data_IF_064570331970
#
_entry.id   IF_064570331970
#
_cell.length_a   1.000
_cell.length_b   1.000
_cell.length_c   1.000
_cell.angle_alpha   90.00
_cell.angle_beta   90.00
_cell.angle_gamma   90.00
#
_symmetry.space_group_name_H-M   'P 1'
#
loop_
_entity.id
_entity.type
_entity.pdbx_description
1 polymer ?
#
# COMPACT_ATOMS: atom_id res chain seq x y z
N UNK A 1 7.48 -3.34 1.30
CA UNK A 1 7.82 -4.43 2.30
C UNK A 1 9.13 -4.76 2.84
N UNK A 2 9.95 -5.02 1.48
CA UNK A 2 11.25 -5.66 1.28
C UNK A 2 12.20 -4.38 1.96
N UNK A 3 11.70 -3.07 1.76
CA UNK A 3 13.12 -2.08 2.23
C UNK A 3 12.47 -2.02 4.16
N UNK A 4 11.09 -2.40 4.46
CA UNK A 4 11.15 -2.56 5.84
C UNK A 4 11.94 -4.01 6.33
N UNK A 5 11.96 -5.11 5.95
CA UNK A 5 12.41 -6.29 6.01
C UNK A 5 13.78 -5.99 5.86
N UNK A 6 14.42 -5.50 5.23
CA UNK A 6 15.85 -4.98 5.09
C UNK A 6 16.47 -4.29 6.45
N UNK A 7 15.16 -3.08 6.69
CA UNK A 7 15.90 -1.94 8.10
C UNK A 7 15.67 -2.74 9.51
N UNK A 8 14.29 -3.54 9.10
CA UNK A 8 13.88 -4.11 10.92
C UNK A 8 13.97 -5.30 11.25
N UNK A 9 14.28 -5.47 12.57
CA UNK A 9 14.02 -7.44 12.88
C UNK A 9 12.85 -7.45 12.95
N UNK A 10 11.86 -7.18 12.99
CA UNK A 10 10.22 -7.31 13.09
C UNK A 10 9.63 -6.22 12.20
N UNK A 11 9.03 -7.13 11.06
CA UNK A 11 8.14 -6.54 10.37
C UNK A 11 6.82 -7.45 10.39
N UNK A 12 5.64 -6.58 10.89
CA UNK A 12 4.27 -7.47 10.24
C UNK A 12 3.77 -6.79 9.32
N UNK A 13 2.67 -7.23 8.68
CA UNK A 13 1.84 -6.86 7.58
C UNK A 13 0.66 -6.45 8.10
N UNK A 14 -0.39 -5.47 7.62
CA UNK A 14 -1.52 -5.35 7.63
C UNK A 14 -2.24 -4.68 6.12
N UNK A 15 -3.37 -5.08 5.97
CA UNK A 15 -4.35 -5.31 4.53
C UNK A 15 -5.64 -4.49 5.44
N UNK A 16 -6.36 -4.16 4.51
CA UNK A 16 -7.99 -3.75 4.57
C UNK A 16 -8.65 -4.30 3.45
N UNK A 17 -9.48 -4.68 3.90
CA UNK A 17 -11.49 -5.32 2.94
C UNK A 17 -12.02 -4.14 3.42
N UNK A 18 -12.11 -3.20 2.23
CA UNK A 18 -12.89 -2.39 2.62
C UNK A 18 -14.35 -2.21 1.42
N UNK A 19 -14.94 -3.49 0.86
CA UNK A 19 -15.57 -3.62 -0.23
C UNK A 19 -14.98 -3.17 -1.46
N UNK A 20 -13.57 -3.02 -1.66
CA UNK A 20 -12.84 -2.55 -3.05
C UNK A 20 -13.18 -3.04 -4.18
N UNK A 21 -13.78 -2.71 -4.98
CA UNK A 21 -13.98 -3.72 -6.28
C UNK A 21 -13.90 -4.75 -6.96
N UNK A 22 -12.52 -5.20 -6.20
CA UNK A 22 -12.09 -6.24 -6.76
C UNK A 22 -10.91 -6.93 -5.38
N UNK A 23 -10.59 -7.93 -5.35
CA UNK A 23 -10.24 -8.55 -4.12
C UNK A 23 -8.84 -9.27 -4.53
N UNK A 24 -8.22 -8.52 -5.80
CA UNK A 24 -7.38 -9.17 -6.57
C UNK A 24 -6.14 -9.08 -5.13
N UNK A 25 -6.25 -7.90 -4.93
CA UNK A 25 -4.75 -7.33 -4.32
C UNK A 25 -4.67 -8.07 -2.75
N UNK A 26 -5.98 -8.37 -1.96
CA UNK A 26 -6.03 -9.27 -1.04
C UNK A 26 -5.31 -10.44 -1.24
N UNK A 27 -5.79 -11.25 -2.57
CA UNK A 27 -4.77 -12.54 -2.63
C UNK A 27 -3.52 -12.27 -3.33
N UNK A 28 -3.04 -11.11 -3.46
CA UNK A 28 -1.52 -10.79 -4.20
C UNK A 28 -0.86 -10.90 -2.71
N UNK A 29 -1.38 -9.81 -1.95
CA UNK A 29 -0.73 -9.94 -0.88
C UNK A 29 0.07 -11.01 -0.15
N UNK A 30 -1.02 -12.48 -0.34
CA UNK A 30 -0.58 -13.59 0.76
C UNK A 30 0.40 -14.50 -0.72
N UNK A 31 0.44 -13.96 -1.62
CA UNK A 31 1.51 -14.45 -3.07
C UNK A 31 2.96 -13.96 -2.58
N UNK A 32 2.82 -12.28 -2.27
CA UNK A 32 4.36 -11.49 -1.99
C UNK A 32 4.62 -12.31 -0.51
N UNK A 33 3.57 -12.17 0.33
CA UNK A 33 4.42 -13.03 1.45
C UNK A 33 4.85 -14.24 1.65
N UNK A 34 4.14 -15.34 0.72
CA UNK A 34 4.96 -16.79 0.37
C UNK A 34 5.86 -16.62 -0.54
N UNK A 35 5.80 -16.08 -1.21
CA UNK A 35 7.23 -15.83 -2.27
C UNK A 35 8.31 -15.28 -1.28
N UNK A 36 8.47 -14.00 -0.45
CA UNK A 36 9.47 -13.79 0.41
C UNK A 36 9.87 -14.47 1.25
N UNK A 37 8.89 -15.74 1.93
CA UNK A 37 9.37 -16.71 2.30
C UNK A 37 10.71 -17.58 2.22
N UNK A 38 9.90 -18.27 0.72
CA UNK A 38 10.56 -18.93 0.20
C UNK A 38 12.21 -18.57 -0.69
N UNK A 39 11.44 -17.35 -1.13
CA UNK A 39 12.68 -16.69 -1.92
C UNK A 39 14.32 -15.94 -1.12
N UNK A 40 13.77 -15.40 -0.27
CA UNK A 40 14.45 -14.39 0.71
C UNK A 40 14.77 -14.59 2.00
N UNK A 41 15.41 -15.79 2.53
CA UNK A 41 15.76 -16.64 3.72
C UNK A 41 16.55 -15.67 4.62
N UNK A 42 16.89 -14.40 4.12
CA UNK A 42 17.68 -13.11 5.03
C UNK A 42 16.29 -11.99 5.82
N UNK A 43 14.94 -12.34 4.77
CA UNK A 43 13.86 -11.70 5.33
C UNK A 43 12.65 -12.69 6.05
N UNK A 44 12.71 -13.34 5.41
CA UNK A 44 11.97 -15.19 6.08
C UNK A 44 11.62 -14.97 7.60
N UNK A 45 12.59 -15.15 8.17
CA UNK A 45 12.84 -14.77 10.05
C UNK A 45 12.49 -13.27 10.62
N UNK A 46 12.18 -12.46 9.76
CA UNK A 46 11.67 -11.60 10.14
C UNK A 46 10.53 -10.81 9.92
N UNK A 47 9.66 -11.68 9.30
CA UNK A 47 8.26 -11.47 8.56
C UNK A 47 7.23 -12.24 9.66
N UNK A 48 6.39 -11.36 10.69
CA UNK A 48 5.84 -11.74 11.43
C UNK A 48 4.28 -11.95 10.99
N UNK A 49 3.50 -11.98 11.77
CA UNK A 49 1.82 -11.91 11.59
C UNK A 49 1.01 -10.71 10.58
N UNK A 50 0.10 -11.51 9.93
CA UNK A 50 -0.21 -10.72 8.61
C UNK A 50 -1.51 -10.37 9.24
N UNK A 51 -1.80 -9.17 8.67
CA UNK A 51 -3.22 -8.46 9.65
C UNK A 51 -4.40 -8.64 8.62
N UNK A 52 -5.33 -8.60 8.48
CA UNK A 52 -6.78 -8.29 7.49
C UNK A 52 -7.77 -7.82 8.41
N UNK A 53 -7.90 -6.81 8.44
CA UNK A 53 -9.26 -5.53 8.95
C UNK A 53 -10.04 -5.74 8.04
N UNK A 54 -11.92 -5.53 8.19
CA UNK A 54 -12.90 -5.15 7.45
C UNK A 54 -12.80 -3.54 7.83
N UNK A 55 -12.68 -3.04 7.18
CA UNK A 55 -13.13 -1.45 6.94
C UNK A 55 -14.36 -1.33 6.06
N UNK A 56 -15.48 -2.48 5.60
CA UNK A 56 -16.41 -2.07 4.93
C UNK A 56 -17.76 -1.30 5.13
N UNK A 57 -17.11 -0.52 6.18
CA UNK A 57 -17.63 0.54 6.87
C UNK A 57 -17.32 2.28 5.46
N UNK A 58 -15.49 1.83 5.14
CA UNK A 58 -15.55 2.64 3.71
C UNK A 58 -16.58 3.25 2.66
N UNK A 59 -17.04 1.97 2.43
CA UNK A 59 -17.68 1.45 1.06
C UNK A 59 -19.04 2.25 1.67
N UNK A 60 -19.60 2.58 2.43
CA UNK A 60 -21.12 3.04 2.91
C UNK A 60 -20.97 4.86 2.93
N UNK A 61 -19.29 5.26 2.86
CA UNK A 61 -19.89 6.65 2.95
C UNK A 61 -19.28 6.76 1.80
N UNK A 62 -18.00 5.97 1.14
CA UNK A 62 -18.11 6.69 -0.25
C UNK A 62 -18.75 6.09 -1.78
N UNK A 63 -18.44 7.39 -2.63
CA UNK A 63 -18.91 6.25 -3.81
C UNK A 63 -18.02 7.22 -4.65
N UNK A 64 -17.33 5.99 -5.00
CA UNK A 64 -16.09 6.58 -5.78
C UNK A 64 -16.09 5.17 -6.84
N UNK A 65 -15.66 5.00 -7.68
CA UNK A 65 -14.43 4.09 -8.58
C UNK A 65 -14.00 2.93 -8.43
N UNK A 66 -13.13 3.10 -7.04
CA UNK A 66 -12.78 1.63 -6.54
C UNK A 66 -13.52 0.89 -5.38
N UNK A 67 -15.05 1.57 -5.18
CA UNK A 67 -16.03 1.12 -4.70
C UNK A 67 -17.42 0.97 -5.44
N UNK A 68 -17.61 1.33 -6.32
CA UNK A 68 -18.43 1.44 -7.36
C UNK A 68 -18.13 0.93 -8.75
N UNK A 69 -18.96 -0.13 -9.34
CA UNK A 69 -18.29 0.11 -10.70
C UNK A 69 -18.95 1.14 -11.36
N UNK A 70 -18.29 2.64 -11.86
CA UNK A 70 -18.54 3.26 -12.39
C UNK A 70 -17.07 3.79 -13.01
N UNK A 71 -17.50 4.72 -14.04
CA UNK A 71 -15.86 4.80 -14.89
C UNK A 71 -15.75 6.10 -14.83
N UNK A 72 -13.67 5.64 -14.64
CA UNK A 72 -12.83 6.89 -14.23
C UNK A 72 -12.93 8.08 -14.77
N UNK A 73 -13.42 9.15 -14.20
CA UNK A 73 -13.00 10.43 -14.56
C UNK A 73 -12.41 11.20 -13.73
N UNK A 74 -12.12 12.73 -13.84
CA UNK A 74 -11.41 13.56 -12.96
C UNK A 74 -13.03 14.45 -12.35
N UNK A 75 -13.06 14.54 -11.64
CA UNK A 75 -14.50 15.40 -10.64
C UNK A 75 -13.89 16.56 -10.70
N UNK A 76 -14.95 17.37 -10.47
CA UNK A 76 -15.15 19.45 -10.42
C UNK A 76 -13.81 20.11 -9.50
N UNK A 77 -13.64 19.00 -8.37
CA UNK A 77 -12.37 18.84 -7.52
C UNK A 77 -11.44 19.38 -7.59
N UNK A 78 -10.93 18.68 -8.89
CA UNK A 78 -9.83 18.58 -9.74
C UNK A 78 -8.86 17.57 -9.06
N UNK A 79 -9.57 15.66 -8.23
CA UNK A 79 -9.31 14.61 -7.77
C UNK A 79 -9.74 13.56 -8.77
N UNK A 80 -9.20 12.76 -8.94
CA UNK A 80 -10.21 11.67 -9.60
C UNK A 80 -11.07 10.73 -8.93
N UNK A 81 -12.18 10.60 -8.92
CA UNK A 81 -12.98 9.53 -8.66
C UNK A 81 -12.45 8.57 -8.48
N UNK A 82 -11.44 8.44 -8.03
CA UNK A 82 -11.00 7.37 -7.45
C UNK A 82 -10.48 7.66 -6.15
N UNK A 83 -10.44 8.82 -5.96
CA UNK A 83 -10.05 8.96 -4.44
C UNK A 83 -10.87 8.72 -3.53
N UNK A 84 -10.70 7.92 -2.63
CA UNK A 84 -11.58 7.33 -1.51
C UNK A 84 -11.20 8.64 -0.33
N UNK A 85 -11.93 9.27 -0.01
CA UNK A 85 -11.57 10.26 1.27
C UNK A 85 -11.51 10.11 2.60
N UNK A 86 -10.30 10.48 3.01
CA UNK A 86 -9.39 9.93 4.45
C UNK A 86 -9.06 8.15 4.74
N UNK A 87 -9.14 7.32 3.65
CA UNK A 87 -8.87 6.24 3.33
C UNK A 87 -7.76 5.54 4.11
N UNK A 88 -6.47 6.76 3.48
CA UNK A 88 -5.23 6.19 3.75
C UNK A 88 -5.03 6.65 5.67
N UNK A 89 -5.53 7.97 5.83
CA UNK A 89 -5.57 8.15 7.37
C UNK A 89 -6.18 7.15 8.07
N UNK A 90 -7.60 6.62 7.69
CA UNK A 90 -7.74 5.70 8.63
C UNK A 90 -7.14 4.47 8.80
N UNK A 91 -6.43 4.31 7.38
CA UNK A 91 -5.66 2.73 7.32
C UNK A 91 -4.63 2.87 8.43
N UNK A 92 -3.69 4.15 8.53
CA UNK A 92 -2.55 4.44 9.12
C UNK A 92 -3.25 4.53 11.25
N UNK A 93 -4.66 4.92 11.27
CA UNK A 93 -5.20 5.36 12.27
C UNK A 93 -5.14 3.53 13.11
N UNK A 94 -6.08 2.77 12.07
CA UNK A 94 -5.79 1.07 12.47
C UNK A 94 -4.97 0.65 12.77
N UNK A 95 -3.75 0.68 12.08
CA UNK A 95 -2.08 0.42 11.97
C UNK A 95 -1.65 0.91 12.75
N UNK A 96 -1.99 1.99 13.44
CA UNK A 96 -1.56 2.18 14.87
C UNK A 96 -1.84 1.61 16.25
N UNK A 97 -3.51 1.53 16.17
CA UNK A 97 -3.98 0.89 17.14
C UNK A 97 -3.44 -1.14 17.50
N UNK A 98 -3.12 -1.12 16.10
CA UNK A 98 -2.97 -2.89 16.21
C UNK A 98 -1.51 -2.73 16.52
N UNK A 99 -0.61 -1.89 15.78
CA UNK A 99 0.85 -1.75 16.73
C UNK A 99 1.03 -1.30 17.90
N UNK A 100 0.39 -0.52 18.02
CA UNK A 100 0.29 0.30 19.73
C UNK A 100 -0.38 -0.99 20.52
N UNK A 101 -1.02 -2.03 20.27
CA UNK A 101 -1.30 -3.60 21.36
C UNK A 101 0.13 -4.72 20.87
N UNK A 102 0.96 -4.28 19.83
CA UNK A 102 1.68 -5.39 19.84
C UNK A 102 3.46 -5.24 20.07
N UNK A 103 3.02 -3.56 20.41
CA UNK A 103 4.81 -3.30 20.84
C UNK A 103 5.42 -2.53 19.28
N UNK A 104 4.86 -2.48 18.54
CA UNK A 104 5.27 -2.03 16.95
C UNK A 104 5.20 -0.55 17.13
N UNK A 105 5.75 0.77 17.06
CA UNK A 105 5.56 1.81 17.02
C UNK A 105 6.31 2.34 15.77
N UNK A 106 6.53 1.87 14.80
CA UNK A 106 6.61 2.32 13.56
C UNK A 106 5.73 1.87 12.57
N UNK A 107 5.14 2.90 11.54
CA UNK A 107 4.32 2.53 10.36
C UNK A 107 5.28 2.81 9.30
N UNK A 108 4.93 1.41 8.51
CA UNK A 108 5.77 1.82 6.97
C UNK A 108 4.42 1.82 6.14
N UNK A 109 4.76 3.25 5.39
CA UNK A 109 3.91 2.86 3.84
C UNK A 109 4.56 3.46 3.13
N UNK A 110 3.48 2.78 1.97
CA UNK A 110 4.69 3.15 0.03
C UNK A 110 3.66 4.40 -0.33
N UNK A 111 3.58 5.15 0.15
CA UNK A 111 2.94 6.40 -0.46
C UNK A 111 4.22 7.44 -0.84
N UNK A 112 3.98 8.10 -2.27
CA UNK A 112 4.74 8.71 -3.13
C UNK A 112 4.02 9.91 -3.58
N UNK A 113 4.21 10.98 -3.16
CA UNK A 113 3.94 12.39 -3.19
C UNK A 113 4.21 12.93 -5.09
N UNK A 114 5.41 12.17 -5.51
CA UNK A 114 5.55 12.15 -6.58
C UNK A 114 4.73 11.56 -8.12
N UNK A 115 3.56 10.30 -7.57
CA UNK A 115 2.53 9.40 -7.82
C UNK A 115 1.82 10.56 -8.44
N UNK A 116 1.19 10.13 -9.75
CA UNK A 116 0.18 11.36 -10.93
C UNK A 116 -1.43 11.09 -10.04
N UNK A 117 -1.65 10.69 -9.39
CA UNK A 117 -2.58 10.59 -8.55
C UNK A 117 -3.32 11.75 -7.84
N UNK A 118 -2.25 12.30 -7.27
CA UNK A 118 -1.65 13.66 -5.79
C UNK A 118 -3.02 13.46 -4.88
N UNK A 119 -3.26 12.23 -4.23
CA UNK A 119 -4.21 11.83 -3.48
C UNK A 119 -3.71 13.01 -1.95
N UNK A 120 -5.21 13.86 -1.38
CA UNK A 120 -4.49 14.44 -0.34
C UNK A 120 -4.07 13.87 1.27
N UNK A 121 -4.64 12.85 1.06
CA UNK A 121 -3.85 11.91 2.16
C UNK A 121 -2.47 10.88 2.07
N UNK A 122 -2.21 11.10 0.83
CA UNK A 122 -1.14 10.66 0.57
C UNK A 122 0.30 11.64 1.22
N UNK A 123 -0.11 12.82 0.79
CA UNK A 123 0.95 13.77 1.06
C UNK A 123 2.22 13.72 2.28
N UNK A 124 3.32 14.22 2.09
CA UNK A 124 4.07 14.13 3.28
C UNK A 124 3.56 15.10 4.69
N UNK A 125 3.38 15.88 4.32
CA UNK A 125 2.65 17.01 5.42
C UNK A 125 1.16 16.39 6.24
N UNK A 126 0.46 16.07 5.13
CA UNK A 126 -0.52 14.86 6.08
C UNK A 126 -0.37 13.93 6.61
N UNK A 127 0.83 12.78 6.36
CA UNK A 127 1.32 11.92 6.92
C UNK A 127 1.75 12.40 8.12
N UNK A 128 2.50 13.67 7.99
CA UNK A 128 3.24 14.43 9.82
C UNK A 128 2.61 14.54 10.33
N UNK A 129 1.70 15.44 10.40
CA UNK A 129 0.30 15.88 10.89
C UNK A 129 0.00 14.79 11.50
N UNK A 130 -0.54 13.50 11.17
CA UNK A 130 -1.35 12.22 11.18
C UNK A 130 -0.89 12.09 12.06
N UNK A 131 0.46 11.51 12.20
CA UNK A 131 1.58 10.88 13.60
C UNK A 131 1.44 11.69 14.41
N UNK A 132 1.52 12.94 14.50
CA UNK A 132 1.34 13.70 15.86
C UNK A 132 0.20 13.64 16.14
N UNK A 133 -1.02 13.26 15.44
CA UNK A 133 -2.23 13.09 16.12
C UNK A 133 -2.26 12.09 16.57
N UNK A 134 -1.97 10.89 15.89
CA UNK A 134 -1.88 9.32 16.66
C UNK A 134 -1.03 9.23 17.87
N UNK A 135 0.23 9.80 17.75
CA UNK A 135 1.20 9.66 19.06
C UNK A 135 0.94 10.32 20.31
N UNK A 136 -0.39 11.54 20.21
CA UNK A 136 -0.94 12.51 21.21
C UNK A 136 -2.04 11.16 21.37
N UNK A 137 -2.98 10.63 20.08
CA UNK A 137 -4.56 10.17 20.74
C UNK A 137 -4.26 9.18 21.52
N UNK A 138 -2.60 8.21 21.17
CA UNK A 138 -2.34 6.73 22.29
C UNK A 138 -1.46 7.01 23.16
N UNK A 139 -1.21 8.36 23.68
CA UNK A 139 0.06 8.95 24.82
C UNK A 139 1.20 7.70 24.50
N UNK A 140 1.53 7.77 23.06
CA UNK A 140 3.05 6.65 23.11
C UNK A 140 3.55 7.31 21.30
N UNK A 141 4.46 7.31 21.63
CA UNK A 141 5.13 8.12 19.89
C UNK A 141 5.35 6.78 19.38
N UNK A 142 4.82 7.30 17.90
CA UNK A 142 4.31 6.47 17.05
C UNK A 142 5.17 6.91 15.74
N UNK A 143 5.69 6.51 14.97
CA UNK A 143 6.56 7.15 13.64
C UNK A 143 6.03 6.57 12.13
N UNK A 144 5.44 7.05 11.78
CA UNK A 144 4.93 7.17 10.06
C UNK A 144 6.23 7.48 9.39
N UNK A 145 6.64 6.11 8.71
CA UNK A 145 7.96 6.22 7.62
C UNK A 145 7.32 6.08 6.25
N UNK A 146 7.69 6.73 5.37
CA UNK A 146 6.75 6.86 4.15
C UNK A 146 8.17 6.99 2.95
N UNK A 147 9.16 5.63 2.72
CA UNK A 147 10.25 6.00 2.41
C UNK A 147 10.44 5.98 0.89
N UNK A 148 9.57 6.15 0.13
CA UNK A 148 9.09 6.21 -1.39
C UNK A 148 8.44 7.70 -1.62
N UNK A 149 8.43 8.61 -0.43
CA UNK A 149 7.58 9.31 -0.68
C UNK A 149 8.20 10.58 -1.77
N UNK A 150 9.63 10.63 -1.91
CA UNK A 150 10.25 11.20 -3.12
C UNK A 150 10.79 10.42 -3.99
N UNK A 151 10.56 9.66 -4.40
CA UNK A 151 11.29 8.62 -5.11
C UNK A 151 10.00 8.79 -6.58
N UNK A 152 10.83 8.32 -7.58
CA UNK A 152 10.01 8.06 -9.00
C UNK A 152 9.80 6.78 -9.15
N UNK A 153 8.57 6.04 -9.92
CA UNK A 153 9.02 4.88 -10.30
C UNK A 153 10.12 4.03 -10.71
N UNK A 154 10.83 5.35 -11.53
CA UNK A 154 11.97 4.28 -11.95
C UNK A 154 13.57 4.28 -10.77
N UNK A 155 13.02 5.35 -10.09
CA UNK A 155 14.00 4.99 -8.92
C UNK A 155 13.28 4.02 -7.46
N UNK A 156 12.34 4.14 -7.57
CA UNK A 156 11.60 2.81 -7.21
C UNK A 156 12.11 1.09 -7.64
N UNK A 157 12.29 1.31 -9.10
CA UNK A 157 12.64 -0.14 -9.24
C UNK A 157 14.22 -0.23 -9.17
N UNK A 158 14.97 0.82 -9.27
CA UNK A 158 16.50 0.98 -8.79
C UNK A 158 16.27 0.25 -7.50
N UNK A 159 15.49 1.25 -6.37
CA UNK A 159 15.61 0.69 -4.99
C UNK A 159 15.57 -0.95 -5.08
N UNK A 160 14.38 -1.46 -5.82
CA UNK A 160 13.99 -2.54 -5.43
C UNK A 160 15.10 -4.03 -6.22
N UNK A 161 15.95 -3.04 -7.25
CA UNK A 161 16.80 -4.60 -8.02
C UNK A 161 18.43 -4.45 -6.60
N UNK A 162 18.29 -3.05 -6.19
CA UNK A 162 19.69 -2.95 -4.85
C UNK A 162 19.36 -3.98 -3.57
N UNK A 163 18.06 -3.44 -3.43
CA UNK A 163 17.39 -4.42 -2.22
C UNK A 163 17.54 -5.98 -2.40
N UNK A 164 16.96 -6.84 -3.44
CA UNK A 164 17.07 -8.15 -3.46
C UNK A 164 17.13 -8.17 -5.65
N UNK A 165 17.77 -7.48 -5.94
CA UNK A 165 18.56 -7.98 -6.90
C UNK A 165 17.11 -8.48 -8.27
N UNK A 166 17.33 -8.67 -9.64
CA UNK A 166 16.38 -9.38 -10.39
C UNK A 166 15.25 -10.65 -9.78
N UNK A 167 15.80 -10.90 -8.45
CA UNK A 167 14.27 -12.13 -8.07
C UNK A 167 13.88 -11.36 -7.31
N UNK A 168 13.89 -10.04 -6.50
CA UNK A 168 12.71 -9.33 -6.05
C UNK A 168 11.94 -8.58 -7.40
N UNK A 169 12.35 -7.84 -8.34
CA UNK A 169 12.36 -7.75 -9.17
C UNK A 169 10.99 -8.31 -10.37
N UNK A 170 10.91 -9.53 -10.33
CA UNK A 170 10.52 -10.65 -10.78
C UNK A 170 9.13 -10.82 -9.67
N UNK A 171 9.29 -11.08 -8.15
CA UNK A 171 8.65 -10.83 -7.08
C UNK A 171 7.63 -10.43 -7.40
N UNK A 172 8.09 -8.85 -7.53
CA UNK A 172 6.58 -7.27 -7.78
C UNK A 172 6.01 -7.40 -9.93
N UNK A 173 6.94 -8.02 -10.21
CA UNK A 173 6.22 -7.92 -11.41
C UNK A 173 4.83 -9.49 -11.53
N UNK A 174 5.32 -10.88 -11.07
CA UNK A 174 4.76 -11.44 -11.27
C UNK A 174 3.47 -12.06 -10.45
N UNK A 175 3.82 -11.39 -9.13
CA UNK A 175 2.86 -11.45 -7.83
C UNK A 175 2.20 -10.13 -7.14
N UNK A 176 2.43 -8.89 -7.60
CA UNK A 176 1.98 -7.66 -6.93
C UNK A 176 0.49 -7.66 -7.98
N UNK A 177 -0.08 -6.50 -7.79
CA UNK A 177 -1.17 -6.31 -8.72
C UNK A 177 -1.57 -4.77 -8.29
N UNK A 178 -1.73 -4.02 -9.54
CA UNK A 178 -2.20 -2.48 -9.28
C UNK A 178 -3.46 -1.99 -10.39
N UNK A 179 -3.48 -3.24 -11.26
CA UNK A 179 -4.95 -2.24 -12.03
C UNK A 179 -6.16 -2.25 -11.45
N UNK A 180 -6.67 -1.16 -11.15
CA UNK A 180 -7.83 -1.00 -10.42
C UNK A 180 -9.00 -1.91 -11.52
N UNK A 181 -9.21 -2.32 -12.55
CA UNK A 181 -9.95 -3.42 -12.77
C UNK A 181 -9.77 -4.67 -12.41
N UNK A 182 -8.45 -5.07 -11.42
CA UNK A 182 -8.35 -6.26 -11.55
C UNK A 182 -8.18 -7.47 -12.55
N UNK A 183 -8.11 -6.87 -13.43
CA UNK A 183 -7.42 -7.72 -14.59
C UNK A 183 -6.05 -8.51 -14.75
N UNK A 184 -5.65 -9.44 -14.90
CA UNK A 184 -4.89 -10.21 -15.01
C UNK A 184 -4.39 -11.48 -15.86
N UNK A 185 -5.76 -10.83 -16.93
CA UNK A 185 -5.51 -11.71 -18.22
C UNK A 185 -4.45 -11.30 -19.14
N UNK A 186 -3.49 -10.29 -19.35
CA UNK A 186 -2.86 -10.07 -19.57
C UNK A 186 -1.29 -9.35 -18.84
N UNK A 187 -0.33 -10.10 -19.19
CA UNK A 187 1.37 -9.86 -19.25
C UNK A 187 1.46 -8.69 -19.84
N UNK A 188 2.09 -7.57 -18.71
CA UNK A 188 2.70 -6.46 -19.82
C UNK A 188 4.00 -6.75 -19.11
N UNK A 189 5.22 -6.01 -19.96
CA UNK A 189 6.73 -5.59 -19.28
C UNK A 189 6.41 -4.65 -17.87
N UNK A 190 5.53 -4.62 -17.09
CA UNK A 190 5.62 -3.94 -15.70
C UNK A 190 4.51 -5.23 -15.16
N UNK A 191 4.03 -5.86 -15.65
CA UNK A 191 3.34 -6.76 -14.52
C UNK A 191 1.86 -7.30 -15.26
N UNK A 192 1.15 -7.58 -14.40
CA UNK A 192 -0.60 -7.85 -14.96
C UNK A 192 -1.47 -6.81 -14.96
N UNK A 193 -2.42 -6.68 -15.76
CA UNK A 193 -3.35 -5.41 -15.96
C UNK A 193 -3.84 -5.44 -17.14
N UNK A 194 -4.90 -4.53 -17.24
CA UNK A 194 -5.66 -4.36 -18.50
C UNK A 194 -5.25 -3.41 -19.62
N UNK A 195 -4.01 -2.51 -19.01
CA UNK A 195 -3.84 -1.42 -19.70
C UNK A 195 -3.97 -0.50 -20.59
N UNK A 196 -5.22 0.18 -19.83
CA UNK A 196 -5.81 1.17 -19.88
C UNK A 196 -6.67 2.04 -18.69
N UNK A 197 -6.25 0.86 -17.35
CA UNK A 197 -7.21 2.00 -16.70
C UNK A 197 -5.35 2.89 -16.22
N UNK A 198 -5.99 3.84 -15.15
CA UNK A 198 -5.26 5.25 -14.69
C UNK A 198 -3.85 4.42 -13.87
N UNK A 199 -3.88 3.04 -13.28
CA UNK A 199 -3.05 2.26 -12.40
C UNK A 199 -1.80 1.67 -13.59
N UNK A 200 -2.56 1.33 -14.74
CA UNK A 200 -1.63 0.80 -15.95
C UNK A 200 -0.71 2.07 -17.07
N UNK A 201 -1.24 2.61 -16.88
CA UNK A 201 -1.19 3.93 -17.84
C UNK A 201 0.02 4.64 -16.88
#
# INVERSE_FOLDING_TARGET
LALALSKYERVETIAFDYRQRHSVELDARLRVLEQIKQQFPQWAHKLGEDHLLDLAVLGQVSETSLTRDVAFKMESSGLPNTFVPGRNLLFFQMAAAVGYRRGLHTLVGGMCETDYSGYPDCRDNTLKALQVAISLGLDSPMTIETPLMWLTKAQTWALSDELGGSALNDLVLEHTHTCYMGDRSVRHEWGYGCGQCPACD
#
